data_IF_531157495299
#
_entry.id   IF_531157495299
#
_cell.length_a   1.000
_cell.length_b   1.000
_cell.length_c   1.000
_cell.angle_alpha   90.00
_cell.angle_beta   90.00
_cell.angle_gamma   90.00
#
_symmetry.space_group_name_H-M   'P 1'
#
loop_
_entity.id
_entity.type
_entity.pdbx_description
1 polymer ?
#
# COMPACT_ATOMS: atom_id res chain seq x y z
N UNK A 1 -5.49 19.95 10.24
CA UNK A 1 -4.94 18.65 10.96
C UNK A 1 -3.77 18.52 9.68
N UNK A 2 -2.55 18.15 9.95
CA UNK A 2 -1.48 18.01 8.87
C UNK A 2 -1.42 16.16 8.09
N UNK A 3 -1.05 16.05 6.74
CA UNK A 3 -1.41 14.90 6.20
C UNK A 3 -1.09 13.54 6.72
N UNK A 4 0.30 14.06 7.46
CA UNK A 4 0.50 12.63 8.26
C UNK A 4 -0.26 12.06 9.21
N UNK A 5 -1.05 13.25 10.27
CA UNK A 5 -2.06 13.42 11.10
C UNK A 5 -3.84 12.61 10.61
N UNK A 6 -3.86 13.05 9.50
CA UNK A 6 -5.21 12.47 8.79
C UNK A 6 -4.52 11.07 8.25
N UNK A 7 -3.44 10.39 7.82
CA UNK A 7 -3.03 9.28 7.19
C UNK A 7 -3.47 8.26 8.89
N UNK A 8 -2.96 8.82 9.87
CA UNK A 8 -2.46 8.28 10.55
C UNK A 8 -4.10 7.98 11.18
N UNK A 9 -4.87 9.01 11.21
CA UNK A 9 -6.40 8.43 11.90
C UNK A 9 -7.20 7.70 11.05
N UNK A 10 -7.12 7.87 9.46
CA UNK A 10 -7.36 6.61 8.77
C UNK A 10 -7.11 5.23 8.47
N UNK A 11 -5.32 5.02 8.97
CA UNK A 11 -5.20 3.37 9.22
C UNK A 11 -5.53 2.99 10.32
N UNK A 12 -5.22 4.02 11.64
CA UNK A 12 -5.25 3.56 13.29
C UNK A 12 -6.59 2.78 14.03
N UNK A 13 -7.55 2.90 13.24
CA UNK A 13 -8.82 2.34 13.50
C UNK A 13 -9.01 0.51 12.19
N UNK A 14 -8.16 0.63 11.01
CA UNK A 14 -8.16 -0.19 10.20
C UNK A 14 -7.43 -1.43 10.41
N UNK A 15 -8.14 -2.64 9.70
CA UNK A 15 -7.67 -3.86 10.08
C UNK A 15 -6.86 -4.39 8.81
N UNK A 16 -7.28 -3.79 7.40
CA UNK A 16 -6.71 -3.76 5.96
C UNK A 16 -6.20 -2.34 5.54
N UNK A 17 -5.41 -2.39 4.91
CA UNK A 17 -4.99 -1.12 4.13
C UNK A 17 -4.67 -1.42 3.13
N UNK A 18 -5.15 -0.58 1.96
CA UNK A 18 -5.15 -0.43 0.37
C UNK A 18 -4.21 0.86 -0.17
N UNK A 19 -2.93 0.59 -0.48
CA UNK A 19 -2.65 1.76 -0.69
C UNK A 19 -1.89 1.51 -2.26
N UNK A 20 -1.68 2.88 -2.79
CA UNK A 20 -1.26 2.80 -4.45
C UNK A 20 -0.06 3.81 -4.20
N UNK A 21 1.62 3.29 -4.31
CA UNK A 21 2.39 3.87 -4.03
C UNK A 21 3.74 3.62 -5.46
N UNK A 22 4.64 3.76 -5.13
CA UNK A 22 5.81 2.74 -5.74
C UNK A 22 6.73 2.00 -4.55
N UNK A 23 7.01 0.79 -4.63
CA UNK A 23 7.90 0.21 -3.38
C UNK A 23 9.10 0.01 -4.04
N UNK A 24 9.97 0.65 -3.03
CA UNK A 24 11.84 1.08 -2.69
C UNK A 24 11.89 -0.37 -2.54
N UNK A 25 12.77 -1.24 -3.02
CA UNK A 25 13.62 -1.84 -2.40
C UNK A 25 14.69 -2.06 -1.35
N UNK A 26 14.84 -2.68 -0.52
CA UNK A 26 16.10 -1.95 0.31
C UNK A 26 17.05 -2.30 -0.03
N UNK A 27 17.84 -1.04 0.42
CA UNK A 27 19.07 -1.01 -0.23
C UNK A 27 19.36 -0.22 -1.77
N UNK A 28 18.18 -0.39 -2.69
CA UNK A 28 17.76 0.31 -3.84
C UNK A 28 16.96 1.77 -4.14
N UNK A 29 17.43 2.09 -5.09
CA UNK A 29 17.14 3.69 -5.64
C UNK A 29 15.63 4.17 -6.17
N UNK A 30 14.60 5.08 -5.81
CA UNK A 30 13.69 4.85 -6.96
C UNK A 30 13.88 5.77 -7.96
N UNK A 31 13.16 5.39 -9.14
CA UNK A 31 12.89 6.00 -10.12
C UNK A 31 13.05 7.68 -9.68
N UNK A 32 12.55 8.07 -9.07
CA UNK A 32 12.34 9.65 -8.55
C UNK A 32 13.31 10.32 -7.72
N UNK A 33 14.96 9.30 -7.23
CA UNK A 33 15.83 9.71 -6.95
C UNK A 33 15.78 9.68 -5.40
N UNK A 34 14.84 9.22 -4.79
CA UNK A 34 14.41 8.45 -3.43
C UNK A 34 15.35 7.06 -3.01
N UNK A 35 16.55 7.25 -2.05
CA UNK A 35 17.09 5.95 -1.93
C UNK A 35 16.75 5.64 -0.53
N UNK A 36 16.49 4.39 -0.57
CA UNK A 36 16.27 3.46 0.28
C UNK A 36 17.14 3.11 1.17
N UNK A 37 17.99 3.27 2.58
CA UNK A 37 18.86 2.57 2.64
C UNK A 37 18.74 2.21 3.43
N UNK A 38 17.34 1.48 4.61
CA UNK A 38 16.93 0.82 5.22
C UNK A 38 17.42 -1.01 4.79
N UNK A 39 16.78 -1.78 5.77
CA UNK A 39 17.22 -3.21 5.77
C UNK A 39 15.25 -3.46 4.83
N UNK A 40 14.66 -2.88 5.09
CA UNK A 40 13.32 -3.02 4.62
C UNK A 40 12.75 -2.42 3.54
N UNK A 41 11.94 -3.01 2.52
CA UNK A 41 11.45 -2.45 0.86
C UNK A 41 10.49 -1.45 1.88
N UNK A 42 10.63 -0.60 1.42
CA UNK A 42 9.47 1.13 1.61
C UNK A 42 8.48 1.84 0.62
N UNK A 43 7.15 2.30 0.97
CA UNK A 43 6.74 2.70 -0.16
C UNK A 43 7.55 4.29 -0.12
N UNK A 44 7.33 4.86 -1.42
CA UNK A 44 8.01 6.46 -1.33
C UNK A 44 6.89 7.26 -1.20
N UNK A 45 7.16 7.89 -0.84
CA UNK A 45 6.60 9.26 -0.49
C UNK A 45 5.41 9.70 0.69
N UNK A 46 4.53 10.19 0.39
CA UNK A 46 3.83 10.32 1.67
C UNK A 46 2.77 9.24 1.88
N UNK A 47 2.45 8.69 0.83
CA UNK A 47 2.06 7.07 1.10
C UNK A 47 2.56 6.29 2.12
N UNK A 48 3.80 6.56 1.78
CA UNK A 48 4.91 5.54 2.51
C UNK A 48 4.85 5.97 4.52
N UNK A 49 4.87 6.45 4.67
CA UNK A 49 4.35 6.98 6.07
C UNK A 49 2.53 6.42 6.54
N UNK A 50 2.08 6.12 5.67
CA UNK A 50 0.71 5.71 6.13
C UNK A 50 0.65 4.28 6.15
N UNK A 51 1.85 3.57 5.24
CA UNK A 51 1.67 2.48 5.02
C UNK A 51 2.87 1.91 6.11
N UNK A 52 3.90 2.46 6.58
CA UNK A 52 4.96 2.23 7.77
C UNK A 52 4.21 2.32 9.26
N UNK A 53 3.12 3.01 9.18
CA UNK A 53 2.21 3.10 10.25
C UNK A 53 1.86 1.74 10.73
N UNK A 54 0.88 1.17 9.13
CA UNK A 54 0.11 0.18 9.51
C UNK A 54 1.15 -1.32 9.94
N UNK A 55 1.94 -1.10 8.99
CA UNK A 55 3.24 -2.28 9.53
C UNK A 55 3.53 -2.31 10.76
N UNK A 56 4.03 -1.18 11.62
CA UNK A 56 4.34 -1.00 12.78
C UNK A 56 2.79 -1.43 13.86
N UNK A 57 1.74 -1.60 13.55
CA UNK A 57 0.93 -1.57 13.97
C UNK A 57 0.12 -3.15 13.68
N UNK A 58 0.92 -3.81 12.75
CA UNK A 58 0.61 -5.37 12.25
C UNK A 58 -0.58 -5.17 11.80
N UNK A 59 -0.95 -4.58 11.31
CA UNK A 59 -2.14 -4.52 10.24
C UNK A 59 -1.80 -5.22 8.58
N UNK A 60 -3.16 -5.51 7.91
CA UNK A 60 -2.61 -6.19 6.82
C UNK A 60 -2.60 -4.85 5.77
N UNK A 61 -1.41 -5.25 4.77
CA UNK A 61 -0.90 -4.49 3.95
C UNK A 61 -1.31 -4.63 2.52
N UNK A 62 -1.60 -3.82 1.86
CA UNK A 62 -1.72 -4.40 0.62
C UNK A 62 -1.32 -2.80 -0.28
N UNK A 63 -0.38 -3.50 -1.35
CA UNK A 63 0.05 -2.02 -2.13
C UNK A 63 0.33 -2.28 -3.96
N UNK A 64 -0.55 -1.34 -4.25
CA UNK A 64 -0.56 -1.38 -5.74
C UNK A 64 0.82 -0.50 -6.16
N UNK A 65 1.52 -1.03 -6.86
CA UNK A 65 3.00 -0.52 -7.30
C UNK A 65 2.64 -0.22 -8.59
N UNK A 66 2.80 1.41 -8.75
CA UNK A 66 2.01 1.81 -10.33
C UNK A 66 2.75 1.45 -11.51
N UNK A 67 4.54 1.47 -11.39
CA UNK A 67 5.95 1.90 -11.97
C UNK A 67 5.63 0.09 -12.39
N UNK A 68 5.35 -1.07 -11.59
CA UNK A 68 4.92 -2.51 -12.09
C UNK A 68 3.85 -2.98 -12.07
N UNK A 69 2.96 -2.23 -11.95
CA UNK A 69 1.80 -2.93 -12.50
C UNK A 69 1.10 -3.57 -11.89
N UNK A 70 1.09 -3.54 -10.26
CA UNK A 70 1.21 -5.07 -9.72
C UNK A 70 0.62 -5.18 -8.06
N UNK A 71 0.17 -5.79 -7.75
CA UNK A 71 0.11 -6.03 -6.11
C UNK A 71 0.92 -6.37 -5.57
N UNK A 72 1.13 -5.92 -4.04
CA UNK A 72 2.04 -6.62 -3.22
C UNK A 72 1.39 -6.76 -1.89
N UNK A 73 1.77 -7.66 -0.95
CA UNK A 73 1.42 -7.49 0.25
C UNK A 73 2.69 -7.52 1.06
N UNK A 74 2.50 -6.86 2.22
CA UNK A 74 3.79 -7.06 3.47
C UNK A 74 3.50 -8.63 3.95
N UNK A 75 4.60 -9.15 4.18
CA UNK A 75 4.58 -10.12 4.49
C UNK A 75 5.17 -9.65 6.04
N UNK A 76 4.98 -10.09 7.32
CA UNK A 76 5.42 -10.15 8.34
C UNK A 76 6.53 -10.97 8.69
N UNK A 77 6.51 -12.12 8.01
CA UNK A 77 7.44 -13.46 8.32
C UNK A 77 8.89 -12.78 7.28
N UNK A 78 8.23 -12.58 6.20
CA UNK A 78 9.70 -12.03 5.53
C UNK A 78 10.37 -10.65 5.70
N UNK A 79 9.46 -9.55 6.02
CA UNK A 79 9.66 -8.51 6.52
C UNK A 79 10.07 -7.57 5.23
N UNK A 80 9.33 -8.02 4.02
CA UNK A 80 9.00 -7.59 2.63
C UNK A 80 8.09 -7.32 2.26
N UNK A 81 7.68 -6.63 1.18
CA UNK A 81 6.71 -6.61 0.01
C UNK A 81 6.57 -8.14 -0.74
N UNK A 82 5.63 -8.82 -1.11
CA UNK A 82 5.58 -10.10 -2.03
C UNK A 82 4.34 -9.88 -3.38
N UNK A 83 4.87 -10.41 -4.03
CA UNK A 83 4.18 -9.97 -5.37
C UNK A 83 3.12 -10.81 -4.92
N UNK A 84 1.86 -10.43 -5.53
CA UNK A 84 0.55 -11.23 -5.80
C UNK A 84 -0.12 -11.30 -7.12
N UNK A 85 -0.35 -12.67 -6.97
CA UNK A 85 -0.97 -13.02 -8.61
C UNK A 85 -2.16 -12.38 -8.56
N UNK A 86 -3.00 -12.04 -7.83
CA UNK A 86 -4.35 -11.90 -8.03
C UNK A 86 -4.64 -10.53 -7.27
N UNK A 87 -5.94 -9.44 -7.20
CA UNK A 87 -6.02 -8.42 -6.99
C UNK A 87 -6.51 -9.03 -5.62
N UNK A 88 -6.41 -7.85 -4.71
CA UNK A 88 -6.52 -8.40 -2.96
C UNK A 88 -8.10 -7.95 -2.88
N UNK A 89 -8.66 -8.69 -1.67
CA UNK A 89 -10.06 -8.19 -1.92
C UNK A 89 -10.18 -7.74 -0.17
N UNK A 90 -11.51 -7.28 0.17
CA UNK A 90 -11.82 -6.14 1.18
C UNK A 90 -12.40 -7.67 1.57
N UNK A 91 -12.11 -8.27 3.08
CA UNK A 91 -12.43 -9.28 3.94
C UNK A 91 -12.69 -8.60 5.35
N UNK A 92 -12.35 -7.52 5.90
CA UNK A 92 -12.77 -6.68 7.09
C UNK A 92 -13.25 -5.95 6.83
N UNK A 93 -13.83 -5.21 8.33
CA UNK A 93 -15.50 -4.54 8.20
C UNK A 93 -14.36 -2.74 7.67
N UNK A 94 -12.88 -2.85 8.88
CA UNK A 94 -12.48 -1.56 8.88
C UNK A 94 -11.67 -1.75 8.31
N UNK A 95 -11.32 -1.24 6.79
CA UNK A 95 -10.62 -0.72 6.21
C UNK A 95 -9.96 0.49 5.86
N UNK A 96 -8.77 0.74 5.06
CA UNK A 96 -8.36 2.14 4.84
C UNK A 96 -8.06 1.84 3.60
N UNK A 97 -7.96 3.56 2.49
CA UNK A 97 -7.25 3.26 1.06
C UNK A 97 -6.45 4.50 0.68
N UNK A 98 -5.79 4.46 0.50
CA UNK A 98 -4.52 5.57 0.75
C UNK A 98 -3.83 5.69 -0.93
N UNK A 99 -4.45 6.87 -1.24
CA UNK A 99 -3.75 7.24 -2.67
C UNK A 99 -2.39 7.99 -2.63
N UNK A 100 -1.87 8.16 -3.76
CA UNK A 100 -0.79 8.92 -3.76
C UNK A 100 -1.45 10.63 -5.19
N UNK A 101 -0.77 11.58 -4.25
CA UNK A 101 -0.84 12.89 -5.47
C UNK A 101 -0.49 12.00 -7.06
N UNK A 102 0.10 11.25 -7.00
CA UNK A 102 0.48 10.67 -8.22
C UNK A 102 -0.01 10.08 -8.98
N UNK A 103 -1.33 9.79 -8.98
CA UNK A 103 -2.69 8.31 -9.33
C UNK A 103 -2.37 8.92 -10.66
N UNK A 104 -1.49 7.29 -11.23
CA UNK A 104 -2.32 6.81 -12.44
C UNK A 104 -3.36 6.20 -12.93
N UNK A 105 -3.36 6.11 -14.21
CA UNK A 105 -4.53 5.42 -14.65
C UNK A 105 -4.66 4.40 -14.18
N UNK A 106 -3.57 3.60 -14.48
CA UNK A 106 -3.53 1.98 -13.46
C UNK A 106 -3.80 1.82 -12.15
N UNK A 107 -3.60 2.86 -11.26
CA UNK A 107 -4.02 2.75 -10.10
C UNK A 107 -5.40 2.77 -9.47
N UNK A 108 -6.04 3.65 -10.50
CA UNK A 108 -7.25 3.84 -10.53
C UNK A 108 -8.15 3.14 -10.77
N UNK A 109 -7.62 1.81 -11.48
CA UNK A 109 -8.13 0.65 -12.10
C UNK A 109 -8.26 -0.33 -10.90
N UNK A 110 -6.52 -0.35 -10.01
CA UNK A 110 -6.62 -1.30 -9.06
C UNK A 110 -7.49 -1.06 -8.41
N UNK A 111 -7.39 0.01 -7.56
CA UNK A 111 -8.64 0.40 -6.57
C UNK A 111 -9.96 -0.30 -7.12
N UNK A 112 -10.87 0.55 -8.53
CA UNK A 112 -12.00 -0.39 -8.62
C UNK A 112 -11.72 -1.32 -9.05
N UNK A 113 -10.38 -2.65 -9.14
CA UNK A 113 -10.75 -3.75 -9.02
C UNK A 113 -10.91 -4.47 -7.73
N UNK A 114 -10.23 -3.67 -6.51
CA UNK A 114 -10.40 -4.31 -5.05
C UNK A 114 -12.12 -4.22 -4.82
N UNK A 115 -12.84 -3.63 -5.27
CA UNK A 115 -13.76 -3.40 -4.97
C UNK A 115 -14.75 -4.36 -5.49
N UNK A 116 -14.84 -4.30 -7.02
CA UNK A 116 -15.04 -4.71 -7.94
C UNK A 116 -15.25 -6.55 -7.43
N UNK A 117 -14.15 -7.05 -7.20
CA UNK A 117 -13.89 -8.44 -6.27
C UNK A 117 -14.35 -8.74 -5.43
N UNK A 118 -14.68 -7.99 -4.53
CA UNK A 118 -14.74 -8.15 -3.41
C UNK A 118 -16.51 -8.13 -3.30
N UNK A 119 -17.29 -7.45 -4.28
CA UNK A 119 -18.66 -7.29 -4.17
C UNK A 119 -19.37 -7.38 -5.52
N UNK A 120 -18.75 -8.32 -6.23
CA UNK A 120 -19.23 -8.66 -7.73
C UNK A 120 -19.19 -9.98 -7.57
N UNK A 121 -19.22 -11.13 -6.29
CA UNK A 121 -19.91 -12.22 -6.05
C UNK A 121 -20.89 -12.39 -5.59
N UNK A 122 -21.87 -11.62 -5.11
CA UNK A 122 -23.24 -11.53 -4.69
C UNK A 122 -24.16 -12.43 -5.50
#
# INVERSE_FOLDING_TARGET
MSLLARNWAQVKYSKQVFAIGSIVKAGKNSTKGYKNKSKYDVVDGGTGYAVQMAINHEIGVYVFDQDKDKWFRWSYTSLRFIEMKETPKITEQNFAGIGTRELLANGEVAIRSVYEKTFSNK
#
